data_IF_196493181750
#
_entry.id   IF_196493181750
#
_cell.length_a   1.000
_cell.length_b   1.000
_cell.length_c   1.000
_cell.angle_alpha   90.00
_cell.angle_beta   90.00
_cell.angle_gamma   90.00
#
_symmetry.space_group_name_H-M   'P 1'
#
loop_
_entity.id
_entity.type
_entity.pdbx_description
1 polymer ?
#
# COMPACT_ATOMS: atom_id res chain seq x y z
N UNK A 1 3.35 -28.93 12.06
CA UNK A 1 2.50 -28.26 13.05
C UNK A 1 3.59 -26.66 12.90
N UNK A 2 2.26 -26.12 12.00
CA UNK A 2 3.32 -24.70 10.83
C UNK A 2 2.43 -23.58 12.58
N UNK A 3 3.94 -22.83 12.89
CA UNK A 3 3.75 -21.99 14.37
C UNK A 3 2.53 -20.67 13.71
N UNK A 4 1.89 -20.75 14.17
CA UNK A 4 0.46 -19.21 14.69
C UNK A 4 1.41 -18.02 15.03
N UNK A 5 2.28 -17.82 14.09
CA UNK A 5 2.27 -16.42 14.57
C UNK A 5 1.25 -15.55 13.88
N UNK A 6 0.37 -15.63 14.36
CA UNK A 6 -1.11 -15.08 13.93
C UNK A 6 -1.09 -13.93 13.20
N UNK A 7 -1.44 -13.31 12.73
CA UNK A 7 -1.84 -11.38 12.02
C UNK A 7 -2.26 -10.88 13.16
N UNK A 8 -1.84 -10.78 14.09
CA UNK A 8 -1.90 -9.48 15.46
C UNK A 8 -1.97 -8.38 14.96
N UNK A 9 -3.15 -7.88 14.53
CA UNK A 9 -3.07 -6.45 14.18
C UNK A 9 -3.25 -6.11 12.40
N UNK A 10 -3.62 -7.40 11.66
CA UNK A 10 -4.57 -6.90 10.64
C UNK A 10 -6.06 -6.42 10.97
N UNK A 11 -7.08 -5.80 10.12
CA UNK A 11 -7.94 -5.08 10.41
C UNK A 11 -9.16 -6.74 10.00
N UNK A 12 -10.41 -6.81 10.40
CA UNK A 12 -11.14 -7.47 9.83
C UNK A 12 -11.20 -7.87 8.07
N UNK A 13 -11.39 -6.21 7.10
CA UNK A 13 -11.25 -6.39 6.28
C UNK A 13 -9.99 -7.39 5.39
N UNK A 14 -8.65 -6.85 6.30
CA UNK A 14 -7.39 -7.32 5.52
C UNK A 14 -7.37 -8.63 5.94
N UNK A 15 -7.85 -9.40 7.43
CA UNK A 15 -8.04 -10.59 7.07
C UNK A 15 -8.71 -11.41 6.26
N UNK A 16 -9.87 -10.77 6.04
CA UNK A 16 -10.85 -11.34 5.21
C UNK A 16 -10.13 -11.23 3.58
N UNK A 17 -9.47 -10.11 3.34
CA UNK A 17 -8.57 -10.61 2.31
C UNK A 17 -7.44 -11.62 1.99
N UNK A 18 -6.71 -11.70 2.82
CA UNK A 18 -5.79 -12.46 3.22
C UNK A 18 -6.33 -13.83 2.96
N UNK A 19 -7.31 -14.73 3.70
CA UNK A 19 -8.13 -16.00 4.05
C UNK A 19 -8.46 -16.35 2.31
N UNK A 20 -9.07 -14.99 1.58
CA UNK A 20 -9.15 -15.58 0.29
C UNK A 20 -8.21 -15.74 -0.74
N UNK A 21 -6.98 -15.01 -0.39
CA UNK A 21 -6.59 -15.25 -1.15
C UNK A 21 -5.02 -16.55 -0.86
N UNK A 22 -4.99 -16.55 0.22
CA UNK A 22 -4.41 -17.97 0.68
C UNK A 22 -5.31 -18.85 -0.01
N UNK A 23 -6.48 -19.42 0.27
CA UNK A 23 -7.36 -20.39 -0.22
C UNK A 23 -7.41 -20.05 -2.30
N UNK A 24 -7.31 -19.30 -2.35
CA UNK A 24 -7.88 -19.50 -3.99
C UNK A 24 -6.33 -18.87 -4.93
N UNK A 25 -5.39 -18.92 -4.06
CA UNK A 25 -4.07 -18.49 -4.98
C UNK A 25 -4.42 -16.85 -6.22
N UNK A 26 -5.27 -15.91 -5.29
CA UNK A 26 -5.15 -14.95 -6.66
C UNK A 26 -3.78 -13.94 -6.58
N UNK A 27 -2.75 -14.25 -5.59
CA UNK A 27 -1.84 -13.61 -5.95
C UNK A 27 -0.85 -14.20 -7.13
N UNK A 28 -1.25 -15.21 -7.59
CA UNK A 28 -0.72 -16.16 -8.78
C UNK A 28 0.67 -16.76 -8.10
N UNK A 29 0.47 -16.97 -6.99
CA UNK A 29 2.09 -17.69 -6.53
C UNK A 29 3.23 -16.56 -6.39
N UNK A 30 2.77 -15.42 -6.17
CA UNK A 30 3.47 -13.95 -6.38
C UNK A 30 3.89 -13.52 -4.74
N UNK A 31 4.77 -12.64 -4.52
CA UNK A 31 4.73 -12.32 -2.90
C UNK A 31 4.03 -11.07 -3.34
N UNK A 32 3.15 -10.79 -2.14
CA UNK A 32 2.07 -9.94 -1.81
C UNK A 32 2.32 -8.79 -0.26
N UNK A 33 1.79 -7.45 -0.88
CA UNK A 33 1.35 -6.88 0.27
C UNK A 33 -0.07 -6.54 0.31
N UNK A 34 -0.55 -6.19 1.56
CA UNK A 34 -1.87 -5.70 2.03
C UNK A 34 -1.47 -4.14 2.55
N UNK A 35 -2.08 -2.54 1.59
CA UNK A 35 -2.14 -2.10 2.30
C UNK A 35 -3.93 -1.46 3.07
N UNK A 36 -3.60 -1.59 4.36
CA UNK A 36 -4.86 -1.09 5.18
C UNK A 36 -5.14 0.74 5.52
N UNK A 37 -5.82 1.18 4.46
CA UNK A 37 -5.82 2.43 4.41
C UNK A 37 -6.90 3.38 5.74
N UNK A 38 -7.70 2.28 6.61
CA UNK A 38 -7.98 2.96 7.26
C UNK A 38 -6.91 2.52 8.50
N UNK A 39 -6.28 1.60 8.50
CA UNK A 39 -5.29 1.64 9.70
C UNK A 39 -3.76 2.52 9.60
N UNK A 40 -3.76 2.83 8.29
CA UNK A 40 -2.71 3.59 7.75
C UNK A 40 -1.13 2.44 7.83
N UNK A 41 -1.63 1.49 7.27
CA UNK A 41 -0.49 0.25 7.50
C UNK A 41 -0.04 -0.39 6.07
N UNK A 42 0.70 -1.37 5.72
CA UNK A 42 1.27 -2.50 5.40
C UNK A 42 1.36 -3.41 5.88
N UNK A 43 1.27 -4.65 5.20
CA UNK A 43 1.61 -6.05 5.73
C UNK A 43 2.06 -6.91 4.41
N UNK A 44 3.45 -7.20 4.69
CA UNK A 44 3.57 -7.94 3.19
C UNK A 44 3.78 -9.66 4.05
N UNK A 45 3.73 -10.10 3.11
CA UNK A 45 3.10 -11.67 2.75
C UNK A 45 4.03 -12.49 1.88
N UNK A 46 4.67 -13.50 1.96
CA UNK A 46 5.47 -14.47 1.13
C UNK A 46 4.41 -14.97 -0.13
N UNK A 47 4.72 -15.56 -1.14
CA UNK A 47 3.94 -16.36 -2.11
C UNK A 47 3.12 -17.24 -1.17
N UNK A 48 3.37 -17.84 -0.34
CA UNK A 48 2.44 -18.99 0.08
C UNK A 48 1.72 -18.07 0.95
N UNK A 49 1.85 -17.00 1.21
CA UNK A 49 0.66 -16.43 2.19
C UNK A 49 0.99 -16.12 3.89
N UNK A 50 2.29 -16.77 3.84
CA UNK A 50 3.00 -16.83 5.29
C UNK A 50 3.30 -14.98 5.38
N UNK A 51 2.80 -14.92 6.91
CA UNK A 51 3.37 -13.26 7.20
C UNK A 51 4.50 -13.31 7.18
N UNK A 52 4.92 -11.84 6.73
CA UNK A 52 6.51 -11.42 7.12
C UNK A 52 6.90 -10.12 7.98
N UNK A 53 5.79 -9.51 7.72
CA UNK A 53 5.86 -7.87 8.75
C UNK A 53 5.13 -7.00 8.44
N UNK A 54 5.35 -5.84 9.39
CA UNK A 54 3.97 -4.72 9.39
C UNK A 54 4.28 -3.86 9.30
N UNK A 55 4.12 -2.47 9.21
CA UNK A 55 4.67 -1.10 9.43
C UNK A 55 3.53 0.00 9.05
N UNK A 56 3.57 0.74 9.80
CA UNK A 56 2.76 1.79 9.71
C UNK A 56 3.55 2.66 7.94
N UNK A 57 2.54 3.51 7.41
CA UNK A 57 2.70 4.04 6.01
C UNK A 57 2.20 5.54 6.07
N UNK A 58 2.58 6.04 4.97
CA UNK A 58 1.83 7.70 4.66
C UNK A 58 1.61 7.38 3.67
N UNK A 59 -0.12 7.77 3.44
CA UNK A 59 -0.88 7.78 2.60
C UNK A 59 -1.21 9.11 1.45
N UNK A 60 -2.28 9.08 0.37
CA UNK A 60 -2.68 10.21 0.16
C UNK A 60 -3.15 11.14 1.20
N UNK A 61 -3.06 12.44 0.85
CA UNK A 61 -3.69 13.63 2.18
C UNK A 61 -5.33 13.20 2.26
N UNK A 62 -5.90 13.09 0.82
CA UNK A 62 -7.37 12.88 0.86
C UNK A 62 -7.68 11.16 0.69
N UNK A 63 -8.71 11.28 1.73
CA UNK A 63 -9.67 9.60 1.33
C UNK A 63 -10.24 9.94 0.35
N UNK A 64 -10.34 8.52 -0.24
CA UNK A 64 -10.89 8.65 -2.00
C UNK A 64 -9.95 7.12 -2.46
N UNK A 65 -10.89 6.50 -2.84
CA UNK A 65 -10.69 4.85 -3.57
C UNK A 65 -10.47 4.86 -4.34
N UNK A 66 -10.70 6.10 -5.49
CA UNK A 66 -10.12 6.17 -6.72
C UNK A 66 -9.13 7.46 -6.98
N UNK A 67 -8.29 6.77 -8.74
CA UNK A 67 -7.47 8.45 -9.17
C UNK A 67 -8.29 8.82 -9.86
N UNK A 68 -8.54 10.03 -10.59
CA UNK A 68 -8.93 11.12 -11.21
C UNK A 68 -7.62 10.57 -12.52
N UNK A 69 -8.97 11.01 -13.91
CA UNK A 69 -8.08 10.62 -15.21
C UNK A 69 -6.92 11.58 -15.34
N UNK A 70 -6.12 11.29 -16.13
CA UNK A 70 -4.83 12.09 -16.06
C UNK A 70 -3.63 12.57 -15.27
N UNK A 71 -4.57 12.01 -13.88
CA UNK A 71 -3.31 12.58 -12.93
C UNK A 71 -2.01 12.23 -12.87
N UNK A 72 -1.93 10.77 -13.32
CA UNK A 72 -0.25 11.11 -13.44
C UNK A 72 0.65 11.69 -14.17
N UNK A 73 0.32 12.31 -15.15
CA UNK A 73 0.82 13.28 -16.14
C UNK A 73 0.52 14.42 -15.98
N UNK A 74 -0.12 15.11 -14.84
CA UNK A 74 -0.26 16.12 -14.24
C UNK A 74 0.86 16.80 -13.25
N UNK A 75 1.11 18.12 -13.13
CA UNK A 75 2.32 18.53 -12.34
C UNK A 75 1.31 18.63 -10.88
N UNK A 76 2.42 18.14 -10.01
CA UNK A 76 2.03 18.21 -8.51
C UNK A 76 1.09 19.38 -8.22
N UNK A 77 1.86 20.51 -8.41
CA UNK A 77 1.24 21.95 -8.38
C UNK A 77 -0.12 22.17 -8.84
N UNK A 78 -0.65 20.69 -9.44
CA UNK A 78 -2.26 21.23 -10.29
C UNK A 78 -3.00 20.00 -9.97
N UNK A 79 -2.22 19.38 -8.77
CA UNK A 79 -2.95 18.27 -8.11
C UNK A 79 -3.68 18.44 -7.14
N UNK A 80 -5.26 18.98 -7.25
CA UNK A 80 -6.31 19.83 -5.83
C UNK A 80 -5.94 18.52 -4.77
N UNK A 81 -6.27 19.28 -3.62
CA UNK A 81 -6.51 18.79 -2.32
C UNK A 81 -7.03 17.34 -2.46
N UNK A 82 -7.98 17.12 -2.82
CA UNK A 82 -9.35 16.10 -3.16
C UNK A 82 -8.96 15.21 -3.74
N UNK A 83 -8.41 15.30 -4.79
CA UNK A 83 -7.12 14.06 -5.55
C UNK A 83 -6.22 13.57 -5.38
N UNK A 84 -5.73 13.67 -3.87
CA UNK A 84 -4.37 13.16 -3.42
C UNK A 84 -4.82 12.26 -2.94
N UNK A 85 -5.19 11.24 -3.62
CA UNK A 85 -6.06 9.73 -3.18
C UNK A 85 -4.69 8.32 -3.26
N UNK A 86 -5.20 7.78 -2.44
CA UNK A 86 -3.94 6.08 -2.76
C UNK A 86 -5.41 5.24 -2.92
N UNK A 87 -5.78 4.83 -4.39
CA UNK A 87 -6.38 4.25 -4.99
C UNK A 87 -6.38 2.97 -4.41
N UNK A 88 -7.57 2.37 -4.47
CA UNK A 88 -8.32 0.95 -3.61
C UNK A 88 -8.13 0.03 -4.58
N UNK A 89 -7.63 -1.36 -4.58
CA UNK A 89 -7.63 -2.35 -5.53
C UNK A 89 -6.72 -3.69 -5.82
N UNK A 90 -6.43 -4.03 -7.21
CA UNK A 90 -5.68 -5.12 -6.63
C UNK A 90 -4.31 -4.95 -7.65
N UNK A 91 -3.26 -4.64 -7.52
CA UNK A 91 -2.42 -4.27 -8.58
C UNK A 91 -1.04 -5.03 -8.89
N UNK A 92 -0.23 -5.01 -9.88
CA UNK A 92 0.88 -6.11 -10.51
C UNK A 92 1.75 -5.12 -10.01
N UNK A 93 2.35 -5.48 -9.37
CA UNK A 93 3.88 -4.36 -9.13
C UNK A 93 5.33 -4.13 -10.26
N UNK A 94 5.91 -3.25 -10.32
CA UNK A 94 6.65 -2.77 -11.15
C UNK A 94 7.75 -2.32 -10.92
N UNK A 95 9.11 -2.89 -10.93
CA UNK A 95 9.79 -2.14 -10.79
C UNK A 95 10.32 -0.66 -10.98
N UNK A 96 10.71 0.46 -10.52
CA UNK A 96 10.83 1.53 -11.16
C UNK A 96 11.89 2.40 -10.32
N UNK A 97 12.42 3.54 -11.24
CA UNK A 97 13.27 4.49 -10.67
C UNK A 97 12.30 5.82 -10.53
N UNK A 98 12.46 6.70 -9.18
CA UNK A 98 12.37 8.22 -9.27
C UNK A 98 13.50 8.66 -10.43
N UNK A 99 13.13 10.09 -10.57
CA UNK A 99 14.04 11.37 -10.88
C UNK A 99 15.33 11.69 -10.65
N UNK A 100 15.43 10.98 -8.76
CA UNK A 100 16.81 10.81 -8.20
C UNK A 100 17.31 9.92 -8.46
N UNK A 101 16.76 8.75 -9.63
CA UNK A 101 17.51 7.65 -9.43
C UNK A 101 17.37 6.68 -8.32
N UNK A 102 16.53 7.03 -7.25
CA UNK A 102 15.85 5.58 -6.16
C UNK A 102 15.04 4.96 -6.26
N UNK A 103 15.41 3.69 -5.97
CA UNK A 103 14.15 2.38 -6.53
C UNK A 103 13.03 2.70 -5.44
N UNK A 104 11.63 2.44 -6.39
CA UNK A 104 10.77 2.74 -6.17
C UNK A 104 10.22 1.71 -6.68
N UNK A 105 8.61 1.32 -6.03
CA UNK A 105 7.83 -0.03 -6.39
C UNK A 105 6.51 0.96 -7.15
N UNK A 106 6.26 0.78 -8.41
CA UNK A 106 5.09 1.50 -8.68
C UNK A 106 3.56 0.45 -8.56
N UNK A 107 2.52 0.71 -7.83
CA UNK A 107 2.00 -0.09 -7.62
C UNK A 107 0.80 0.56 -9.15
N UNK A 108 0.65 2.02 -9.65
CA UNK A 108 -0.50 2.09 -10.51
C UNK A 108 0.44 3.33 -11.12
N UNK A 109 1.08 2.56 -12.41
CA UNK A 109 1.88 3.64 -13.46
C UNK A 109 1.24 4.72 -13.53
N UNK A 110 -0.26 4.44 -14.60
CA UNK A 110 -0.78 5.39 -14.93
C UNK A 110 -1.22 6.83 -14.06
N UNK A 111 -1.60 6.32 -12.99
CA UNK A 111 -1.91 7.36 -11.74
C UNK A 111 -0.67 7.83 -11.19
N UNK A 112 0.32 7.50 -11.72
CA UNK A 112 1.82 7.82 -10.92
C UNK A 112 1.58 7.23 -9.14
N UNK A 113 1.20 6.44 -8.61
CA UNK A 113 0.65 6.22 -7.61
C UNK A 113 2.74 4.93 -7.27
N UNK A 114 3.01 5.50 -6.24
CA UNK A 114 3.93 4.16 -6.25
C UNK A 114 4.34 4.12 -4.62
N UNK A 115 5.09 2.60 -4.47
CA UNK A 115 5.68 2.31 -2.83
C UNK A 115 6.65 2.48 -3.32
N UNK A 116 7.06 3.92 -1.76
CA UNK A 116 8.69 3.83 -1.85
C UNK A 116 8.98 4.78 -0.23
N UNK A 117 10.56 4.12 -0.37
CA UNK A 117 11.02 5.05 1.19
C UNK A 117 10.36 6.69 1.68
N UNK A 118 10.27 6.28 2.78
CA UNK A 118 9.80 8.23 3.38
C UNK A 118 10.80 8.94 3.31
N UNK A 119 10.88 9.88 3.17
CA UNK A 119 11.63 11.40 2.43
C UNK A 119 10.93 12.12 3.18
N UNK A 120 12.49 12.85 4.03
CA UNK A 120 12.12 14.17 4.35
C UNK A 120 12.52 15.31 3.46
N UNK A 121 11.72 15.45 2.58
CA UNK A 121 12.33 16.66 1.60
C UNK A 121 12.30 17.68 1.83
N UNK A 122 11.25 17.90 2.70
CA UNK A 122 10.88 19.29 4.04
C UNK A 122 10.62 19.18 5.26
N UNK A 123 11.09 19.44 6.18
CA UNK A 123 11.02 19.67 7.81
C UNK A 123 9.72 19.86 8.19
N UNK A 124 8.89 21.13 7.46
CA UNK A 124 7.51 21.32 7.57
C UNK A 124 6.84 20.36 7.48
N UNK A 125 6.93 19.25 6.41
CA UNK A 125 6.22 17.81 6.38
C UNK A 125 5.72 17.51 7.59
N UNK A 126 6.90 17.13 8.48
CA UNK A 126 7.17 16.37 9.48
C UNK A 126 6.97 14.61 9.48
N UNK A 127 7.22 14.50 8.11
CA UNK A 127 7.17 12.89 7.43
C UNK A 127 7.46 11.91 8.49
N UNK A 128 8.46 11.78 9.41
CA UNK A 128 9.15 10.58 9.88
C UNK A 128 8.41 10.65 11.43
N UNK A 129 8.16 11.94 11.76
CA UNK A 129 6.97 12.35 13.31
C UNK A 129 5.57 11.81 12.66
N UNK A 130 4.83 11.68 11.98
CA UNK A 130 3.48 11.72 11.08
C UNK A 130 3.44 10.00 11.13
N UNK A 131 4.47 9.49 10.56
CA UNK A 131 4.76 8.18 10.26
C UNK A 131 4.98 7.24 12.18
N UNK A 132 5.64 8.17 12.64
CA UNK A 132 5.91 7.56 13.96
C UNK A 132 4.28 7.96 15.38
N UNK A 133 3.89 8.61 14.76
CA UNK A 133 2.65 9.03 15.41
C UNK A 133 1.91 7.84 15.26
N UNK A 134 0.29 7.74 16.75
CA UNK A 134 -0.61 6.71 17.13
C UNK A 134 -1.76 7.30 16.18
N UNK A 135 -1.93 8.19 15.60
CA UNK A 135 -2.85 8.90 14.66
C UNK A 135 -2.32 8.47 13.42
N UNK A 136 -3.98 8.16 13.01
CA UNK A 136 -4.03 7.58 11.31
C UNK A 136 -4.14 8.76 10.60
N UNK A 137 -5.12 9.67 11.34
CA UNK A 137 -4.95 10.79 9.91
C UNK A 137 -3.96 11.70 10.38
N UNK A 138 -3.00 11.82 10.96
CA UNK A 138 -1.48 12.27 10.75
C UNK A 138 -0.96 11.40 9.58
N UNK A 139 -0.90 10.70 9.18
CA UNK A 139 -0.37 9.51 7.98
C UNK A 139 -0.86 9.78 6.96
N UNK A 140 -1.58 10.95 6.07
CA UNK A 140 -2.53 11.53 5.30
C UNK A 140 -1.70 13.09 5.13
N UNK A 141 -0.69 12.58 3.81
CA UNK A 141 0.01 13.49 3.50
C UNK A 141 0.55 13.37 2.27
N UNK A 142 0.75 12.53 1.53
CA UNK A 142 1.33 12.29 -0.23
C UNK A 142 0.14 12.72 -0.91
N UNK A 143 0.71 12.58 -2.17
CA UNK A 143 0.11 13.21 -3.12
C UNK A 143 -0.94 11.27 -3.92
N UNK A 144 -0.64 10.10 -3.13
CA UNK A 144 -1.58 8.92 -3.28
C UNK A 144 -0.28 8.22 -3.20
N UNK A 145 1.39 8.41 -3.25
CA UNK A 145 1.91 7.67 -2.94
C UNK A 145 2.32 6.85 -1.39
N UNK A 146 2.47 5.62 -1.48
CA UNK A 146 2.37 5.03 -0.39
C UNK A 146 4.06 5.27 0.34
N UNK A 147 3.99 5.81 1.73
CA UNK A 147 5.48 5.60 1.66
C UNK A 147 6.02 5.02 3.15
N UNK A 148 7.16 3.99 2.82
CA UNK A 148 7.38 3.54 3.88
C UNK A 148 8.81 3.24 4.78
N UNK A 149 8.92 2.93 6.60
CA UNK A 149 10.12 3.16 6.88
C UNK A 149 10.93 2.40 5.93
N UNK A 150 12.02 3.08 5.78
CA UNK A 150 13.37 2.74 5.25
C UNK A 150 13.76 1.39 5.47
N UNK A 151 14.01 1.26 6.60
CA UNK A 151 14.28 -0.38 7.02
C UNK A 151 13.51 -1.46 6.69
N UNK A 152 12.23 -0.93 6.87
CA UNK A 152 10.85 -1.87 6.24
C UNK A 152 11.34 -2.37 4.83
N UNK A 153 11.10 -0.96 3.90
CA UNK A 153 11.70 -1.01 2.77
C UNK A 153 12.07 -1.89 2.26
N UNK A 154 13.38 -2.01 3.06
CA UNK A 154 15.10 -2.49 2.05
C UNK A 154 14.96 -3.79 2.73
N UNK A 155 14.13 -4.71 3.85
CA UNK A 155 13.99 -5.48 4.01
C UNK A 155 12.78 -6.47 3.36
N UNK A 156 11.35 -5.74 3.35
CA UNK A 156 10.72 -6.41 2.97
C UNK A 156 10.16 -6.17 1.07
N UNK A 157 9.95 -4.87 0.99
CA UNK A 157 9.13 -4.30 -0.09
C UNK A 157 10.43 -4.36 -1.29
N UNK A 158 11.61 -4.00 -1.13
CA UNK A 158 12.04 -3.77 -1.80
C UNK A 158 12.31 -5.19 -2.90
N UNK A 159 12.89 -6.48 -1.79
CA UNK A 159 13.33 -7.57 -2.60
C UNK A 159 11.95 -8.61 -2.85
N UNK A 160 11.04 -8.13 -2.72
CA UNK A 160 10.07 -8.78 -3.21
C UNK A 160 8.81 -8.27 -3.59
N UNK A 161 8.68 -6.79 -3.67
CA UNK A 161 7.98 -6.47 -4.84
C UNK A 161 8.43 -4.94 -5.24
N UNK A 162 9.87 -4.74 -5.49
CA UNK A 162 10.31 -4.15 -6.08
C UNK A 162 11.45 -4.28 -6.99
N UNK A 163 12.28 -5.42 -7.13
CA UNK A 163 13.35 -6.38 -7.54
C UNK A 163 12.54 -7.18 -8.43
N UNK A 164 11.53 -7.52 -8.10
CA UNK A 164 10.42 -8.70 -8.76
C UNK A 164 9.03 -8.25 -8.54
N UNK A 165 8.19 -9.15 -9.75
CA UNK A 165 7.09 -8.70 -9.65
C UNK A 165 5.87 -8.90 -8.28
N UNK A 166 5.31 -8.22 -7.89
CA UNK A 166 4.40 -8.97 -6.82
C UNK A 166 2.90 -8.30 -6.62
N UNK A 167 2.26 -8.42 -5.80
CA UNK A 167 0.70 -8.22 -5.79
C UNK A 167 0.53 -6.68 -4.67
N UNK A 168 0.15 -5.52 -5.22
CA UNK A 168 -0.04 -5.15 -3.89
C UNK A 168 -1.64 -4.86 -3.98
N UNK A 169 -2.68 -5.24 -2.52
CA UNK A 169 -3.93 -5.25 -2.86
C UNK A 169 -4.02 -3.48 -1.80
N UNK A 170 -4.94 -3.02 -2.11
CA UNK A 170 -5.01 -1.77 -1.17
C UNK A 170 -6.60 -1.83 -1.14
N UNK A 171 -6.49 -1.62 0.11
CA UNK A 171 -8.25 -2.06 0.88
C UNK A 171 -8.63 -0.33 1.05
N UNK A 172 -10.11 -0.51 0.71
CA UNK A 172 -10.72 1.07 0.05
C UNK A 172 -10.64 2.15 1.76
N UNK A 173 -11.29 2.84 1.43
CA UNK A 173 -11.32 3.93 2.69
C UNK A 173 -12.58 4.99 2.74
N UNK A 174 -13.29 4.72 1.66
CA UNK A 174 -14.51 5.19 1.43
C UNK A 174 -15.57 4.22 0.64
N UNK A 175 -15.58 3.41 0.04
CA UNK A 175 -16.14 2.14 -0.30
C UNK A 175 -16.64 1.10 0.34
N UNK A 176 -17.47 0.38 0.12
CA UNK A 176 -17.57 -0.84 1.21
C UNK A 176 -16.63 -2.02 0.46
N UNK A 177 -15.68 -2.89 1.49
CA UNK A 177 -14.90 -3.80 1.38
C UNK A 177 -15.35 -4.72 -0.02
N UNK A 178 -16.63 -4.68 -0.29
CA UNK A 178 -17.44 -5.38 -1.35
C UNK A 178 -17.80 -5.07 -2.24
N UNK A 179 -17.07 -3.48 -2.56
CA UNK A 179 -17.09 -3.08 -3.76
C UNK A 179 -16.28 -3.21 -4.60
N UNK A 180 -14.96 -3.04 -3.80
CA UNK A 180 -13.82 -3.44 -4.57
C UNK A 180 -13.18 -4.78 -4.77
N UNK A 181 -13.36 -5.95 -3.25
CA UNK A 181 -12.87 -6.91 -2.91
C UNK A 181 -14.25 -7.85 -3.43
N UNK A 182 -15.39 -8.07 -4.30
CA UNK A 182 -16.29 -8.87 -4.18
C UNK A 182 -16.00 -10.35 -4.01
N UNK A 183 -15.04 -11.11 -4.79
CA UNK A 183 -15.12 -12.36 -4.22
C UNK A 183 -14.62 -12.64 -3.23
N UNK A 184 -13.52 -11.45 -2.68
CA UNK A 184 -12.88 -11.93 -1.20
C UNK A 184 -14.39 -11.68 -0.08
N UNK A 185 -15.07 -11.10 -0.14
CA UNK A 185 -16.40 -10.78 0.57
C UNK A 185 -16.98 -11.66 0.65
N UNK A 186 -16.96 -12.73 -0.24
CA UNK A 186 -17.95 -13.74 -0.24
C UNK A 186 -17.11 -15.66 -0.21
N UNK A 187 -16.26 -15.01 0.16
CA UNK A 187 -15.33 -16.41 0.46
C UNK A 187 -15.71 -16.66 2.11
N UNK A 188 -15.70 -17.99 2.27
CA UNK A 188 -16.04 -18.25 3.90
C UNK A 188 -14.96 -18.05 4.42
#
# INVERSE_FOLDING_TARGET
MASARSAAGLSPNARQLVRWIEGTSDNQGLAFAVVDKLAARIHVFSAQAQWLGTAPVLLGAARGDHSVPGIGQRPLAQVRPEERTTPAGRFVTEPGRNLRGEDIVWIDYDAAVSLHRVRSASAAERRLQRLASSGTQDKRISYGCVNAPVAFYNRWIDPLLGRTSGVVYVLPDTEPFASIFIAASAYP
#
